data_IF_044261432287
#
_entry.id   IF_044261432287
#
_cell.length_a   1.000
_cell.length_b   1.000
_cell.length_c   1.000
_cell.angle_alpha   90.00
_cell.angle_beta   90.00
_cell.angle_gamma   90.00
#
_symmetry.space_group_name_H-M   'P 1'
#
loop_
_entity.id
_entity.type
_entity.pdbx_description
1 polymer ?
#
# COMPACT_ATOMS: atom_id res chain seq x y z
N UNK A 1 -6.52 -20.34 14.72
CA UNK A 1 -5.78 -21.40 15.20
C UNK A 1 -6.43 -22.81 14.52
N UNK A 2 -7.73 -22.55 14.35
CA UNK A 2 -8.21 -23.97 13.21
C UNK A 2 -7.88 -24.44 12.33
N UNK A 3 -6.86 -23.72 11.67
CA UNK A 3 -6.56 -23.83 10.40
C UNK A 3 -4.62 -24.24 10.61
N UNK A 4 -4.24 -24.44 11.67
CA UNK A 4 -3.25 -24.78 11.80
C UNK A 4 -2.70 -26.63 11.93
N UNK A 5 -1.70 -27.33 11.06
CA UNK A 5 -1.03 -28.35 11.06
C UNK A 5 -0.83 -28.75 12.32
N UNK A 6 -0.83 -30.04 13.26
CA UNK A 6 -0.23 -30.59 14.28
C UNK A 6 1.04 -30.01 14.58
N UNK A 7 2.10 -30.24 13.56
CA UNK A 7 3.39 -29.37 13.68
C UNK A 7 3.39 -28.35 13.35
N UNK A 8 2.30 -27.37 13.37
CA UNK A 8 2.50 -25.52 13.45
C UNK A 8 2.24 -25.71 15.38
N UNK A 9 1.18 -26.25 15.51
CA UNK A 9 0.76 -25.95 17.04
C UNK A 9 1.54 -26.89 18.04
N UNK A 10 2.67 -27.84 17.40
CA UNK A 10 3.60 -28.33 18.44
C UNK A 10 4.71 -27.54 18.29
N UNK A 11 5.29 -26.60 17.55
CA UNK A 11 6.11 -25.33 17.19
C UNK A 11 5.33 -24.55 18.36
N UNK A 12 4.47 -24.00 18.11
CA UNK A 12 3.31 -22.82 19.58
C UNK A 12 4.08 -23.33 20.40
N UNK A 13 3.33 -24.57 20.89
CA UNK A 13 3.37 -24.89 22.16
C UNK A 13 4.94 -24.64 22.45
N UNK A 14 5.98 -25.51 21.66
CA UNK A 14 7.24 -25.66 22.32
C UNK A 14 7.94 -24.09 22.57
N UNK A 15 7.45 -23.15 21.68
CA UNK A 15 7.79 -21.75 22.05
C UNK A 15 7.69 -21.33 23.46
N UNK A 16 6.14 -21.62 24.09
CA UNK A 16 6.14 -21.22 25.28
C UNK A 16 6.76 -21.19 26.54
N UNK A 17 7.46 -22.26 26.06
CA UNK A 17 8.93 -22.30 27.39
C UNK A 17 9.92 -21.32 27.26
N UNK A 18 10.05 -20.53 26.04
CA UNK A 18 11.07 -19.72 25.35
C UNK A 18 10.80 -19.17 24.13
N UNK A 19 9.76 -18.07 24.07
CA UNK A 19 9.37 -17.90 22.57
C UNK A 19 11.07 -16.53 22.12
N UNK A 20 11.88 -16.12 22.96
CA UNK A 20 12.84 -15.52 21.89
C UNK A 20 13.74 -16.78 21.52
N UNK A 21 14.42 -17.78 22.53
CA UNK A 21 14.71 -19.01 22.20
C UNK A 21 15.00 -19.99 20.90
N UNK A 22 13.65 -20.31 20.98
CA UNK A 22 12.74 -20.92 19.98
C UNK A 22 12.31 -20.70 18.81
N UNK A 23 12.31 -19.15 18.33
CA UNK A 23 12.41 -18.43 17.71
C UNK A 23 12.67 -18.75 16.67
N UNK A 24 11.84 -19.48 15.59
CA UNK A 24 11.93 -19.47 13.95
C UNK A 24 12.87 -19.35 12.62
N UNK A 25 12.57 -17.96 12.62
CA UNK A 25 13.56 -16.63 12.51
C UNK A 25 15.17 -16.72 12.97
N UNK A 26 15.25 -16.77 14.51
CA UNK A 26 16.71 -16.59 14.60
C UNK A 26 17.22 -17.86 14.58
N UNK A 27 16.02 -19.01 15.11
CA UNK A 27 17.23 -20.29 15.72
C UNK A 27 16.63 -21.31 15.12
N UNK A 28 16.37 -21.33 13.70
CA UNK A 28 15.43 -22.39 12.95
C UNK A 28 15.83 -23.91 13.60
N UNK A 29 17.21 -24.37 13.90
CA UNK A 29 17.78 -25.41 14.52
C UNK A 29 17.44 -26.19 15.99
N UNK A 30 17.05 -24.88 16.96
CA UNK A 30 16.37 -25.27 18.02
C UNK A 30 15.01 -24.66 18.53
N UNK A 31 14.45 -24.88 17.09
CA UNK A 31 12.81 -24.34 17.31
C UNK A 31 12.55 -25.96 16.62
N UNK A 32 13.15 -26.18 15.50
CA UNK A 32 12.74 -27.51 15.13
C UNK A 32 12.91 -29.10 16.12
N UNK A 33 14.48 -28.71 16.78
CA UNK A 33 14.46 -29.47 17.66
C UNK A 33 13.37 -29.54 18.72
N UNK A 34 12.92 -28.68 19.45
CA UNK A 34 12.08 -28.03 20.02
C UNK A 34 10.67 -28.59 19.87
N UNK A 35 10.46 -28.40 18.30
CA UNK A 35 9.19 -28.79 17.89
C UNK A 35 9.21 -30.41 18.08
N UNK A 36 10.09 -30.88 17.57
CA UNK A 36 10.30 -32.81 17.68
C UNK A 36 10.06 -33.30 18.82
N UNK A 37 10.62 -32.71 19.82
CA UNK A 37 10.77 -32.81 21.35
C UNK A 37 8.91 -32.81 21.61
N UNK A 38 7.83 -31.97 21.56
CA UNK A 38 7.12 -31.74 21.45
C UNK A 38 5.69 -33.03 20.90
N UNK A 39 6.50 -33.05 19.89
CA UNK A 39 5.78 -34.44 19.05
C UNK A 39 6.07 -35.36 19.81
N UNK A 40 7.21 -36.10 20.30
CA UNK A 40 7.93 -36.68 20.45
C UNK A 40 6.73 -37.15 22.09
N UNK A 41 6.50 -36.32 22.57
CA UNK A 41 5.71 -36.06 23.85
C UNK A 41 4.31 -36.50 23.70
N UNK A 42 3.87 -36.06 22.47
CA UNK A 42 2.17 -36.58 22.37
C UNK A 42 2.28 -37.58 21.75
N UNK A 43 3.21 -38.34 21.27
CA UNK A 43 3.17 -39.55 20.71
C UNK A 43 3.47 -40.52 22.12
N UNK A 44 4.37 -40.19 22.92
CA UNK A 44 4.16 -40.59 24.33
C UNK A 44 3.26 -41.21 25.46
N UNK A 45 2.22 -39.98 24.98
CA UNK A 45 1.12 -39.82 25.74
C UNK A 45 0.08 -40.42 24.89
N UNK A 46 0.44 -41.13 23.75
CA UNK A 46 -0.81 -41.94 22.47
C UNK A 46 -1.80 -40.57 21.62
N UNK A 47 -1.21 -39.68 22.17
CA UNK A 47 -1.71 -38.80 21.13
C UNK A 47 -1.66 -38.83 19.61
N UNK A 48 -0.57 -38.98 19.24
CA UNK A 48 -0.12 -39.79 17.87
C UNK A 48 0.52 -40.87 17.94
N UNK A 49 0.31 -41.40 16.79
CA UNK A 49 1.43 -42.84 16.40
C UNK A 49 2.74 -43.15 16.03
N UNK A 50 3.51 -43.69 15.78
CA UNK A 50 4.76 -43.96 15.60
C UNK A 50 5.11 -43.42 13.94
N UNK A 51 4.01 -43.45 12.93
CA UNK A 51 4.17 -43.59 11.50
C UNK A 51 4.28 -41.87 11.24
N UNK A 52 3.01 -41.26 12.09
CA UNK A 52 2.51 -39.86 12.22
C UNK A 52 3.86 -39.17 12.51
N UNK A 53 4.26 -39.53 14.16
CA UNK A 53 5.57 -38.68 14.43
C UNK A 53 6.78 -38.83 13.51
N UNK A 54 6.95 -39.93 12.67
CA UNK A 54 8.22 -39.93 11.75
C UNK A 54 7.81 -39.05 10.23
N UNK A 55 6.67 -38.78 10.04
CA UNK A 55 6.21 -38.12 9.10
C UNK A 55 6.43 -36.42 9.96
N UNK A 56 5.97 -36.51 10.36
CA UNK A 56 5.63 -34.72 11.35
C UNK A 56 7.09 -34.34 12.07
N UNK A 57 7.83 -35.26 11.99
CA UNK A 57 9.53 -35.14 12.45
C UNK A 57 10.15 -34.18 11.37
N UNK A 58 9.91 -35.10 10.16
CA UNK A 58 10.67 -34.92 8.97
C UNK A 58 10.14 -33.40 8.42
N UNK A 59 9.28 -32.88 8.21
CA UNK A 59 8.56 -31.78 7.85
C UNK A 59 8.93 -30.74 8.09
N UNK A 60 10.06 -29.55 7.31
CA UNK A 60 10.25 -28.59 7.36
C UNK A 60 9.83 -27.14 8.28
N UNK A 61 9.59 -26.53 9.28
CA UNK A 61 9.50 -25.83 9.67
C UNK A 61 7.98 -24.81 9.57
N UNK A 62 7.75 -25.31 8.18
CA UNK A 62 7.10 -24.38 7.08
C UNK A 62 6.60 -22.58 7.67
N UNK A 63 7.46 -22.26 8.36
CA UNK A 63 7.68 -20.79 8.96
C UNK A 63 7.35 -20.04 7.64
N UNK A 64 6.77 -18.51 7.05
CA UNK A 64 6.50 -18.09 6.38
C UNK A 64 7.92 -17.13 6.84
N UNK A 65 8.58 -16.64 5.39
CA UNK A 65 9.85 -16.24 5.59
C UNK A 65 9.63 -14.66 6.49
N UNK A 66 10.47 -14.59 6.91
CA UNK A 66 9.90 -13.05 7.54
C UNK A 66 10.14 -11.91 6.52
N UNK A 67 9.14 -11.78 6.02
CA UNK A 67 8.50 -10.89 5.21
C UNK A 67 9.10 -9.44 6.04
N UNK A 68 9.75 -8.43 5.83
CA UNK A 68 10.07 -7.29 6.73
C UNK A 68 9.05 -6.43 6.97
N UNK A 69 7.45 -7.09 7.62
CA UNK A 69 6.25 -6.47 7.84
C UNK A 69 6.22 -5.33 9.38
N UNK A 70 7.23 -4.60 8.92
CA UNK A 70 7.56 -3.80 10.57
C UNK A 70 5.67 -2.90 10.31
N UNK A 71 5.45 -3.10 8.91
CA UNK A 71 4.19 -2.82 9.44
C UNK A 71 3.48 -2.49 7.79
N UNK A 72 2.34 -3.63 7.73
CA UNK A 72 1.85 -4.26 6.74
C UNK A 72 1.09 -2.74 6.05
N UNK A 73 1.46 -2.50 4.08
CA UNK A 73 0.97 -1.42 3.86
C UNK A 73 0.91 0.05 4.24
N UNK A 74 2.39 0.85 4.91
CA UNK A 74 2.70 1.59 5.39
C UNK A 74 1.99 2.67 5.03
N UNK A 75 2.10 3.10 3.99
CA UNK A 75 0.96 4.35 3.51
C UNK A 75 -0.52 4.35 3.72
N UNK A 76 -1.30 3.25 3.27
CA UNK A 76 -2.61 3.33 3.63
C UNK A 76 -2.80 3.35 5.44
N UNK A 77 -2.13 2.24 5.81
CA UNK A 77 -1.84 2.64 7.46
C UNK A 77 -1.54 4.02 8.06
N UNK A 78 -0.76 4.27 7.36
CA UNK A 78 -0.95 6.20 7.71
C UNK A 78 -2.01 6.91 7.43
N UNK A 79 -3.18 6.60 6.94
CA UNK A 79 -3.96 7.12 6.35
C UNK A 79 -4.88 6.70 7.25
N UNK A 80 -4.93 5.73 7.89
CA UNK A 80 -5.90 5.33 8.20
C UNK A 80 -6.12 5.49 9.73
N UNK A 81 -4.48 5.45 10.37
CA UNK A 81 -4.22 6.20 11.81
C UNK A 81 -4.61 7.86 11.98
N UNK A 82 -4.42 8.53 11.03
CA UNK A 82 -4.76 9.86 10.67
C UNK A 82 -7.05 9.91 10.89
N UNK A 83 -6.91 9.40 10.12
CA UNK A 83 -8.31 9.77 9.88
C UNK A 83 -9.08 8.85 11.34
N UNK A 84 -8.75 7.91 11.92
CA UNK A 84 -8.72 7.48 13.25
C UNK A 84 -8.32 8.42 14.49
N UNK A 85 -7.74 9.13 14.28
CA UNK A 85 -7.11 10.29 15.07
C UNK A 85 -7.77 11.40 15.15
N UNK A 86 -8.55 12.17 13.52
CA UNK A 86 -9.05 13.31 13.41
C UNK A 86 -11.04 12.49 13.97
N UNK A 87 -11.32 11.17 14.16
CA UNK A 87 -12.69 10.63 14.73
C UNK A 87 -12.93 10.64 15.49
N UNK A 88 -12.11 9.83 16.15
CA UNK A 88 -12.17 9.87 17.64
C UNK A 88 -11.59 9.59 18.94
N UNK A 89 -9.96 10.63 18.40
CA UNK A 89 -9.00 11.43 19.66
C UNK A 89 -8.15 10.57 20.10
N UNK A 90 -7.71 10.48 21.31
CA UNK A 90 -7.26 9.93 22.31
C UNK A 90 -8.25 8.90 22.89
N UNK A 91 -9.51 8.46 22.28
CA UNK A 91 -10.49 8.01 23.19
C UNK A 91 -10.32 6.50 22.60
N UNK A 92 -9.67 6.47 21.48
CA UNK A 92 -9.07 5.06 20.63
C UNK A 92 -8.12 4.65 21.36
N UNK A 93 -7.54 5.08 22.20
CA UNK A 93 -6.43 4.47 23.17
C UNK A 93 -6.75 3.80 24.59
N UNK A 94 -8.11 4.10 24.58
CA UNK A 94 -8.32 4.06 26.06
C UNK A 94 -9.39 2.15 25.25
N UNK A 95 -9.91 2.08 24.27
CA UNK A 95 -10.31 0.91 23.58
C UNK A 95 -9.39 -0.38 23.23
N UNK A 96 -10.05 -1.13 24.58
CA UNK A 96 -9.40 -2.59 24.33
C UNK A 96 -9.99 -3.91 23.22
N UNK A 97 -9.30 -4.47 22.36
CA UNK A 97 -10.00 -5.33 21.57
C UNK A 97 -10.35 -4.36 20.56
N UNK A 98 -10.38 -3.66 19.79
CA UNK A 98 -11.37 -3.07 18.99
C UNK A 98 -11.14 -3.57 17.78
N UNK A 99 -11.98 -3.83 16.67
CA UNK A 99 -11.65 -4.34 15.48
C UNK A 99 -12.18 -3.56 14.63
N UNK A 100 -11.23 -3.02 13.22
CA UNK A 100 -11.32 -1.88 12.62
C UNK A 100 -11.36 -2.43 11.06
N UNK A 101 -12.71 -1.86 10.74
CA UNK A 101 -12.75 -2.06 9.34
C UNK A 101 -12.80 -1.53 8.45
N UNK A 102 -12.02 -1.38 7.10
CA UNK A 102 -11.32 -0.57 6.33
C UNK A 102 -11.51 -0.91 4.98
N UNK A 103 -11.85 0.36 4.24
CA UNK A 103 -12.09 0.27 2.97
C UNK A 103 -10.94 -0.25 1.70
N UNK A 104 -9.98 -1.26 2.67
CA UNK A 104 -8.62 -1.79 1.85
C UNK A 104 -9.08 -2.75 1.13
N UNK A 105 -8.69 -2.73 -0.45
CA UNK A 105 -8.78 -4.00 -1.18
C UNK A 105 -7.29 -4.21 -1.51
N UNK A 106 -7.47 -5.69 -1.30
CA UNK A 106 -5.96 -6.32 -1.11
C UNK A 106 -5.51 -6.72 -3.16
N UNK A 107 -6.33 -6.75 -4.16
CA UNK A 107 -6.08 -7.39 -5.52
C UNK A 107 -5.54 -5.14 -5.98
N UNK A 108 -6.52 -4.45 -5.80
CA UNK A 108 -6.12 -2.78 -6.23
C UNK A 108 -4.90 -2.62 -5.36
N UNK A 109 -4.65 -3.02 -4.35
CA UNK A 109 -2.96 -2.64 -3.63
C UNK A 109 -2.26 -3.42 -4.16
N UNK A 110 -2.40 -5.30 -4.34
CA UNK A 110 -1.19 -5.54 -5.21
C UNK A 110 -1.13 -4.89 -6.27
N UNK A 111 -2.04 -4.91 -7.68
CA UNK A 111 -1.95 -4.75 -8.68
C UNK A 111 -1.12 -2.69 -8.62
N UNK A 112 -1.59 -2.12 -7.32
CA UNK A 112 -0.55 -0.65 -7.92
C UNK A 112 0.69 -1.38 -7.07
N UNK A 113 1.03 -1.60 -6.07
CA UNK A 113 2.45 -1.66 -5.74
C UNK A 113 3.35 -2.45 -7.29
N UNK A 114 2.53 -3.08 -7.60
CA UNK A 114 3.49 -4.42 -9.13
C UNK A 114 3.75 -3.30 -9.81
N UNK A 115 2.81 -2.19 -10.33
CA UNK A 115 3.13 -1.26 -11.09
C UNK A 115 3.81 -0.49 -11.02
N UNK A 116 4.01 -0.15 -9.68
CA UNK A 116 5.29 0.82 -8.65
C UNK A 116 6.77 0.28 -8.57
N UNK A 117 6.40 -0.89 -8.67
CA UNK A 117 8.16 -1.81 -8.02
C UNK A 117 8.40 -1.96 -9.62
N UNK A 118 8.05 -2.44 -10.25
CA UNK A 118 8.10 -3.02 -11.90
C UNK A 118 8.35 -1.18 -12.60
N UNK A 119 7.46 -0.41 -12.65
CA UNK A 119 7.62 0.62 -13.63
C UNK A 119 8.81 1.60 -13.45
N UNK A 120 9.06 1.98 -11.94
CA UNK A 120 9.99 3.17 -11.88
C UNK A 120 11.51 2.61 -11.99
N UNK A 121 11.90 1.66 -12.12
CA UNK A 121 13.04 0.56 -12.39
C UNK A 121 13.55 1.07 -13.89
N UNK A 122 12.19 0.72 -14.82
CA UNK A 122 12.12 0.75 -16.53
C UNK A 122 12.33 1.99 -16.76
N UNK A 123 11.30 3.31 -16.27
CA UNK A 123 11.64 4.73 -16.44
C UNK A 123 12.90 5.27 -16.06
N UNK A 124 13.66 4.48 -15.19
CA UNK A 124 14.70 5.21 -14.50
C UNK A 124 15.97 4.75 -15.44
N UNK A 125 15.86 3.64 -15.86
CA UNK A 125 16.54 3.21 -17.57
C UNK A 125 16.25 3.74 -18.64
N UNK A 126 15.43 3.62 -18.87
CA UNK A 126 15.18 4.61 -20.14
C UNK A 126 15.03 5.97 -20.21
N UNK A 127 15.06 6.68 -19.17
CA UNK A 127 15.81 7.96 -18.74
C UNK A 127 16.89 8.37 -18.41
N UNK A 128 17.96 7.58 -18.25
CA UNK A 128 19.10 7.71 -17.74
C UNK A 128 18.57 8.12 -16.28
N UNK A 129 17.83 8.29 -15.04
CA UNK A 129 17.64 9.10 -13.95
C UNK A 129 18.14 8.41 -12.66
N UNK A 130 18.60 8.73 -11.72
CA UNK A 130 19.18 8.19 -10.88
C UNK A 130 18.35 7.88 -9.38
N UNK A 131 17.27 9.20 -9.80
CA UNK A 131 16.09 8.91 -8.46
C UNK A 131 15.11 9.10 -9.33
N UNK A 132 13.98 8.18 -8.82
CA UNK A 132 12.69 8.71 -9.40
C UNK A 132 11.81 7.92 -8.62
N UNK A 133 10.39 8.91 -8.44
CA UNK A 133 9.29 8.22 -7.10
C UNK A 133 8.16 8.33 -7.67
N UNK A 134 7.29 7.64 -6.94
CA UNK A 134 6.01 7.19 -7.87
C UNK A 134 5.34 8.02 -6.50
N UNK A 135 3.88 8.25 -6.37
CA UNK A 135 3.05 8.17 -5.49
C UNK A 135 1.78 7.37 -6.48
N UNK A 136 0.74 6.43 -5.49
CA UNK A 136 -1.05 6.29 -6.59
C UNK A 136 -1.60 6.23 -5.26
N UNK A 137 -3.17 6.68 -5.69
CA UNK A 137 -4.08 6.90 -4.68
C UNK A 137 -5.53 6.09 -5.67
N UNK A 138 -5.80 5.33 -5.47
CA UNK A 138 -7.24 4.17 -5.72
C UNK A 138 -8.34 4.43 -5.25
N UNK A 139 -9.24 4.92 -5.64
CA UNK A 139 -10.61 5.33 -5.02
C UNK A 139 -11.65 5.15 -5.29
N UNK A 140 -12.77 4.74 -4.95
CA UNK A 140 -14.08 4.11 -5.53
C UNK A 140 -14.91 5.59 -6.28
N UNK A 141 -15.70 5.07 -7.42
CA UNK A 141 -15.88 6.41 -8.33
C UNK A 141 -16.98 6.88 -7.47
N UNK A 142 -18.10 6.51 -6.86
CA UNK A 142 -19.33 6.84 -6.71
C UNK A 142 -18.93 7.11 -4.73
N UNK A 143 -18.68 6.03 -4.34
CA UNK A 143 -18.56 6.62 -2.50
C UNK A 143 -17.62 7.62 -2.20
N UNK A 144 -16.19 6.98 -2.86
CA UNK A 144 -14.99 7.90 -2.85
C UNK A 144 -13.87 7.21 -1.45
N UNK A 145 -14.25 6.10 -1.35
CA UNK A 145 -13.51 5.04 -0.83
C UNK A 145 -12.18 4.80 -1.27
N UNK A 146 -11.17 4.84 0.13
CA UNK A 146 -9.95 4.46 -0.61
C UNK A 146 -9.40 3.33 -0.98
N UNK A 147 -9.22 2.65 -1.87
CA UNK A 147 -9.25 1.11 -1.97
C UNK A 147 -7.35 1.02 -2.06
N UNK A 148 -6.97 1.18 -2.37
CA UNK A 148 -5.20 0.98 -2.73
C UNK A 148 -4.83 3.07 -2.30
N UNK A 149 -3.59 2.15 -2.25
CA UNK A 149 -2.44 3.85 -1.52
C UNK A 149 -1.45 2.90 -1.33
N UNK A 150 -0.16 3.66 -2.80
CA UNK A 150 0.89 3.43 -2.80
C UNK A 150 2.24 5.31 -2.68
N UNK A 151 2.94 4.83 -1.30
CA UNK A 151 3.33 6.33 -1.54
C UNK A 151 4.72 6.56 -1.62
N UNK A 152 5.23 5.61 -2.66
CA UNK A 152 6.46 5.54 -3.11
C UNK A 152 7.15 4.57 -4.33
N UNK A 153 7.85 4.66 -4.61
CA UNK A 153 8.81 3.83 -5.83
C UNK A 153 8.93 2.14 -4.82
N UNK A 154 9.05 2.13 -3.45
CA UNK A 154 9.05 1.34 -3.00
C UNK A 154 8.31 0.83 -1.62
N UNK A 155 7.17 0.55 -2.10
CA UNK A 155 6.18 0.10 -1.59
C UNK A 155 6.29 0.15 -0.01
N UNK A 156 6.79 -1.32 0.36
CA UNK A 156 6.90 -1.80 1.59
C UNK A 156 7.87 -0.92 2.56
N UNK A 157 8.25 0.60 2.04
CA UNK A 157 9.26 1.13 3.05
C UNK A 157 8.32 2.04 3.73
N UNK A 158 8.09 1.90 5.37
CA UNK A 158 7.72 2.60 5.89
C UNK A 158 8.29 3.67 6.46
N UNK A 159 8.10 4.80 5.79
CA UNK A 159 8.98 6.35 5.76
C UNK A 159 7.51 7.90 4.99
N UNK A 160 8.43 8.42 4.16
CA UNK A 160 7.16 9.19 3.29
C UNK A 160 6.25 8.88 2.68
N UNK A 161 5.41 9.49 3.17
CA UNK A 161 4.40 8.78 1.99
C UNK A 161 3.91 9.91 1.25
N UNK A 162 4.07 10.02 -0.03
CA UNK A 162 3.62 10.73 -1.18
C UNK A 162 2.75 10.56 -1.32
N UNK A 163 1.80 9.97 -1.27
CA UNK A 163 0.13 9.88 -1.70
C UNK A 163 -0.33 11.32 -0.46
N UNK A 164 -0.06 11.27 0.86
CA UNK A 164 -0.91 11.91 1.21
C UNK A 164 0.02 13.27 2.10
N UNK A 165 1.67 12.87 1.81
CA UNK A 165 2.41 14.37 2.31
C UNK A 165 3.27 15.34 0.64
N UNK A 166 3.43 14.72 -0.19
CA UNK A 166 3.82 15.24 -1.15
C UNK A 166 2.91 16.33 -2.11
N UNK A 167 3.09 17.76 -1.74
CA UNK A 167 2.63 18.81 -2.29
C UNK A 167 3.19 19.12 -3.45
N UNK A 168 2.63 19.38 -4.88
CA UNK A 168 3.45 19.05 -6.15
C UNK A 168 2.31 19.89 -7.03
N UNK A 169 2.62 20.70 -7.73
CA UNK A 169 2.32 21.23 -9.26
C UNK A 169 1.51 20.28 -9.92
N UNK A 170 -0.02 20.49 -10.19
CA UNK A 170 -0.80 19.92 -11.02
C UNK A 170 -0.59 19.72 -12.78
N UNK A 171 -0.43 20.90 -12.83
CA UNK A 171 0.25 21.27 -14.26
C UNK A 171 -1.68 20.98 -14.62
N UNK A 172 -1.10 19.96 -16.01
CA UNK A 172 -2.35 19.89 -17.06
C UNK A 172 -3.28 19.70 -16.35
N UNK A 173 -3.21 18.74 -15.23
CA UNK A 173 -4.53 18.14 -14.68
C UNK A 173 -5.68 19.20 -14.00
N UNK A 174 -5.15 20.60 -14.05
CA UNK A 174 -6.47 21.63 -13.88
C UNK A 174 -7.15 21.41 -15.15
N UNK A 175 -6.74 21.62 -15.97
CA UNK A 175 -7.62 21.70 -17.63
C UNK A 175 -9.00 21.55 -17.46
N UNK A 176 -9.49 19.85 -16.94
CA UNK A 176 -10.65 19.50 -16.98
C UNK A 176 -11.71 20.17 -16.21
N UNK A 177 -11.28 20.95 -14.96
CA UNK A 177 -12.07 22.15 -14.19
C UNK A 177 -12.61 23.48 -14.69
N UNK A 178 -11.25 23.97 -15.41
CA UNK A 178 -12.30 25.09 -16.65
C UNK A 178 -13.12 24.70 -17.46
N UNK A 179 -12.38 23.54 -18.43
CA UNK A 179 -13.94 23.32 -19.39
C UNK A 179 -15.15 22.47 -18.69
N UNK A 180 -15.23 21.90 -17.28
CA UNK A 180 -15.85 22.00 -16.95
C UNK A 180 -16.61 23.15 -16.28
N UNK A 181 -16.47 23.73 -15.90
CA UNK A 181 -16.82 25.23 -15.82
C UNK A 181 -17.30 26.10 -17.12
N UNK A 182 -16.97 26.14 -18.05
CA UNK A 182 -17.28 26.34 -19.12
C UNK A 182 -18.93 25.38 -19.74
N UNK A 183 -18.44 24.36 -19.98
CA UNK A 183 -19.86 23.14 -20.38
C UNK A 183 -20.78 23.27 -18.98
N UNK A 184 -21.04 23.99 -17.87
CA UNK A 184 -21.73 23.95 -17.03
C UNK A 184 -22.64 25.35 -17.64
N UNK A 185 -22.43 25.63 -18.44
CA UNK A 185 -23.40 27.13 -19.14
C UNK A 185 -23.27 26.69 -20.63
N UNK A 186 -24.61 25.75 -20.67
CA UNK A 186 -25.02 24.95 -22.03
C UNK A 186 -25.70 26.37 -23.19
N UNK A 187 -25.92 26.97 -22.77
CA UNK A 187 -26.48 28.48 -23.66
C UNK A 187 -24.71 28.96 -24.34
N UNK A 188 -24.29 29.19 -23.60
CA UNK A 188 -23.12 29.40 -24.25
C UNK A 188 -21.72 28.68 -24.50
N UNK A 189 -21.45 27.59 -24.27
CA UNK A 189 -19.98 26.59 -24.66
C UNK A 189 -20.77 24.78 -24.47
N UNK A 190 -20.52 24.83 -25.58
CA UNK A 190 -20.61 22.94 -25.57
C UNK A 190 -19.50 22.29 -26.22
N UNK A 191 -19.62 21.67 -26.47
CA UNK A 191 -18.38 20.64 -27.24
C UNK A 191 -17.67 20.84 -28.63
N UNK A 192 -18.53 21.75 -29.18
CA UNK A 192 -18.09 21.75 -30.56
C UNK A 192 -17.76 23.95 -30.53
N UNK A 193 -18.08 24.37 -29.87
CA UNK A 193 -17.62 26.00 -29.70
C UNK A 193 -16.19 26.01 -29.85
N UNK A 194 -15.99 26.63 -30.81
CA UNK A 194 -14.91 27.27 -31.65
C UNK A 194 -14.15 28.06 -30.50
N UNK A 195 -12.53 27.83 -30.13
CA UNK A 195 -11.77 28.51 -29.10
C UNK A 195 -10.75 28.52 -29.95
N UNK A 196 -10.29 30.70 -29.52
CA UNK A 196 -8.68 30.61 -30.77
C UNK A 196 -7.69 29.89 -30.09
N UNK A 197 -6.91 29.38 -31.07
CA UNK A 197 -5.49 28.68 -30.57
C UNK A 197 -4.82 29.75 -31.15
N UNK A 198 -4.47 31.04 -31.03
CA UNK A 198 -3.04 32.19 -31.14
C UNK A 198 -2.42 32.47 -30.08
N UNK A 199 -1.35 33.05 -30.12
CA UNK A 199 -0.07 33.28 -29.04
C UNK A 199 -0.57 34.47 -28.44
N UNK A 200 -0.84 34.41 -26.70
CA UNK A 200 -1.74 35.22 -26.09
C UNK A 200 -0.79 35.91 -25.23
N UNK A 201 -0.45 37.31 -25.01
CA UNK A 201 0.05 37.84 -23.98
C UNK A 201 -0.90 38.39 -22.63
N UNK A 202 -0.49 38.16 -21.38
CA UNK A 202 -1.38 38.13 -20.19
C UNK A 202 -0.25 39.76 -19.79
N UNK A 203 -1.12 40.44 -19.53
CA UNK A 203 -0.63 41.94 -18.43
C UNK A 203 -0.80 41.54 -17.04
N UNK A 204 0.02 41.17 -15.97
CA UNK A 204 -0.24 41.20 -15.01
C UNK A 204 0.05 42.34 -14.17
N UNK A 205 -0.46 42.42 -12.68
CA UNK A 205 -1.00 43.29 -12.05
C UNK A 205 0.33 43.69 -11.46
N UNK A 206 1.04 43.68 -11.57
CA UNK A 206 2.92 44.10 -11.42
C UNK A 206 3.45 44.99 -12.75
N UNK A 207 2.45 45.00 -13.66
CA UNK A 207 2.62 45.83 -15.16
C UNK A 207 3.46 45.11 -15.54
N UNK A 208 3.93 43.38 -15.58
CA UNK A 208 4.96 42.78 -16.52
C UNK A 208 4.29 42.02 -17.85
N UNK A 209 4.46 41.86 -19.07
CA UNK A 209 3.79 40.63 -19.34
C UNK A 209 4.43 39.45 -19.98
N UNK A 210 3.49 38.31 -19.64
CA UNK A 210 3.83 37.14 -19.66
C UNK A 210 3.57 36.82 -20.96
N UNK A 211 4.31 36.39 -21.78
CA UNK A 211 3.87 35.53 -23.00
C UNK A 211 3.61 34.34 -23.29
N UNK A 212 2.65 33.68 -23.22
CA UNK A 212 2.43 32.39 -22.70
C UNK A 212 2.33 31.71 -24.38
N UNK A 213 3.04 30.04 -24.54
CA UNK A 213 2.83 29.94 -25.95
C UNK A 213 1.48 28.76 -25.78
N UNK A 214 0.48 28.54 -26.48
CA UNK A 214 -1.02 27.75 -26.32
C UNK A 214 -0.91 26.51 -26.15
N UNK A 215 0.03 26.15 -25.26
CA UNK A 215 0.01 24.47 -25.74
C UNK A 215 -0.90 23.93 -24.09
N UNK A 216 -0.98 25.24 -23.43
CA UNK A 216 -2.57 25.00 -21.93
C UNK A 216 -3.91 24.75 -22.15
N UNK A 217 -3.77 25.63 -23.88
CA UNK A 217 -5.69 25.52 -23.75
C UNK A 217 -6.03 24.61 -24.79
N UNK A 218 -4.99 24.32 -26.04
CA UNK A 218 -5.67 23.61 -26.97
C UNK A 218 -5.05 22.57 -27.59
N UNK A 219 -5.39 21.00 -26.96
CA UNK A 219 -5.13 20.03 -27.42
C UNK A 219 -6.04 19.18 -27.42
N UNK A 220 -7.22 19.52 -27.26
CA UNK A 220 -8.55 18.60 -27.32
C UNK A 220 -9.36 19.41 -28.62
N UNK A 221 -9.42 17.93 -29.39
CA UNK A 221 -10.34 18.24 -30.99
C UNK A 221 -9.40 18.84 -31.88
N UNK A 222 -8.43 18.12 -32.48
CA UNK A 222 -8.32 18.00 -34.16
C UNK A 222 -8.89 16.20 -34.04
#
# INVERSE_FOLDING_TARGET
MEELSLDQQALLVGMVKGASVYNPWRNPKLALERRNLVLRLLQQQQVIDQELYDMLSARPLGVQPRGGVISPQPAFMQMVRQELQAKLGDKVKDLSGVKIFTTFDSVAQDAAEKAASEGIPVLKKQRKLADLETAMVVVDRFTGEVRAMVGGAEPQFAGYNRAMQARRSIGSLAKPATYLTALSQPNQYRLNTWIADAPVTIRLSNGQTCPRRTTIVVSAVR
#
